data_IF_335420525040
#
_entry.id   IF_335420525040
#
_cell.length_a   1.000
_cell.length_b   1.000
_cell.length_c   1.000
_cell.angle_alpha   90.00
_cell.angle_beta   90.00
_cell.angle_gamma   90.00
#
_symmetry.space_group_name_H-M   'P 1'
#
loop_
_entity.id
_entity.type
_entity.pdbx_description
1 polymer ?
#
# COMPACT_ATOMS: atom_id res chain seq x y z
N UNK A 1 -4.50 14.92 -28.66
CA UNK A 1 -4.59 16.56 -28.19
C UNK A 1 -4.58 16.13 -26.11
N UNK A 2 -3.69 16.80 -26.40
CA UNK A 2 -3.09 16.78 -24.60
C UNK A 2 -4.55 17.21 -23.70
N UNK A 3 -5.00 16.89 -22.72
CA UNK A 3 -5.62 17.60 -22.05
C UNK A 3 -4.85 18.09 -20.60
N UNK A 4 -4.89 19.42 -20.70
CA UNK A 4 -3.79 19.73 -19.72
C UNK A 4 -4.57 20.17 -18.54
N UNK A 5 -6.03 20.01 -18.53
CA UNK A 5 -6.90 19.79 -17.30
C UNK A 5 -6.93 18.91 -16.69
N UNK A 6 -6.76 17.67 -17.47
CA UNK A 6 -6.71 16.54 -17.21
C UNK A 6 -5.22 16.02 -16.32
N UNK A 7 -4.41 16.31 -16.55
CA UNK A 7 -2.95 15.99 -16.17
C UNK A 7 -2.84 17.14 -14.76
N UNK A 8 -3.01 17.79 -14.96
CA UNK A 8 -2.85 19.07 -13.76
C UNK A 8 -3.98 18.37 -12.66
N UNK A 9 -5.06 17.92 -12.97
CA UNK A 9 -5.53 17.21 -12.05
C UNK A 9 -5.22 15.72 -11.16
N UNK A 10 -4.98 15.23 -12.22
CA UNK A 10 -3.70 13.74 -12.02
C UNK A 10 -2.84 14.22 -10.76
N UNK A 11 -1.66 15.52 -11.58
CA UNK A 11 -0.54 15.70 -10.46
C UNK A 11 -1.31 16.41 -9.06
N UNK A 12 -2.33 17.04 -9.35
CA UNK A 12 -2.57 17.59 -7.99
C UNK A 12 -2.79 16.70 -6.49
N UNK A 13 -3.51 15.45 -7.15
CA UNK A 13 -3.96 14.12 -6.37
C UNK A 13 -2.70 13.51 -6.00
N UNK A 14 -2.04 13.58 -6.81
CA UNK A 14 -0.92 12.37 -7.09
C UNK A 14 0.37 12.73 -6.18
N UNK A 15 0.64 13.80 -6.41
CA UNK A 15 2.13 14.39 -5.72
C UNK A 15 1.92 14.38 -4.41
N UNK A 16 0.88 14.77 -3.51
CA UNK A 16 0.39 14.57 -1.81
C UNK A 16 0.16 13.14 -1.72
N UNK A 17 -0.16 12.12 -2.07
CA UNK A 17 -0.23 10.87 -2.00
C UNK A 17 1.26 10.39 -2.41
N UNK A 18 1.80 10.50 -3.32
CA UNK A 18 3.32 10.32 -3.32
C UNK A 18 4.16 10.63 -2.10
N UNK A 19 3.87 11.71 -1.88
CA UNK A 19 4.94 13.03 -0.46
C UNK A 19 4.44 11.62 0.59
N UNK A 20 3.03 11.69 1.05
CA UNK A 20 3.17 10.80 2.01
C UNK A 20 3.05 8.85 2.04
N UNK A 21 3.25 8.60 1.28
CA UNK A 21 4.11 7.33 0.78
C UNK A 21 5.75 7.44 1.29
N UNK A 22 6.16 8.44 0.59
CA UNK A 22 7.54 8.78 0.87
C UNK A 22 7.77 9.06 2.60
N UNK A 23 6.83 9.98 3.05
CA UNK A 23 6.64 9.73 4.49
C UNK A 23 6.39 8.65 5.35
N UNK A 24 6.10 7.53 4.62
CA UNK A 24 5.68 6.57 5.08
C UNK A 24 6.83 5.85 5.21
N UNK A 25 7.81 5.87 4.21
CA UNK A 25 8.89 4.63 3.89
C UNK A 25 10.07 5.68 4.67
N UNK A 26 10.55 6.29 5.12
CA UNK A 26 11.09 7.15 6.57
C UNK A 26 10.84 6.99 7.33
N UNK A 27 9.43 7.55 7.92
CA UNK A 27 9.05 6.57 9.37
C UNK A 27 9.48 5.07 9.58
N UNK A 28 9.35 4.10 8.87
CA UNK A 28 9.65 2.71 9.00
C UNK A 28 11.13 2.57 8.85
N UNK A 29 11.59 3.57 7.40
CA UNK A 29 13.33 3.74 7.99
C UNK A 29 14.13 4.19 9.77
N UNK A 30 13.46 5.34 9.61
CA UNK A 30 13.90 6.27 11.01
C UNK A 30 13.21 4.65 12.02
N UNK A 31 12.30 4.39 12.57
CA UNK A 31 11.91 2.84 13.54
C UNK A 31 12.88 2.29 13.14
N UNK A 32 13.52 1.40 12.04
CA UNK A 32 14.67 0.78 12.29
C UNK A 32 15.57 0.98 12.34
N UNK A 33 16.31 2.25 11.97
CA UNK A 33 17.32 2.71 12.92
C UNK A 33 17.65 2.95 14.42
N UNK A 34 16.35 3.48 14.57
CA UNK A 34 16.11 4.05 16.36
C UNK A 34 15.99 2.49 16.85
N UNK A 35 15.47 1.54 16.70
CA UNK A 35 15.36 0.37 17.66
C UNK A 35 16.48 -0.70 17.21
N UNK A 36 17.54 -0.46 16.17
CA UNK A 36 18.60 -1.57 15.72
C UNK A 36 19.90 -1.02 16.69
N UNK A 37 19.34 0.38 16.97
CA UNK A 37 20.94 1.23 18.04
C UNK A 37 20.72 0.15 19.60
N UNK A 38 19.81 -0.71 19.38
CA UNK A 38 19.09 -0.86 21.13
C UNK A 38 20.15 -2.24 20.98
N UNK A 39 20.01 -3.02 19.99
CA UNK A 39 20.50 -4.26 19.63
C UNK A 39 20.11 -5.19 18.26
N UNK A 40 20.41 -6.56 17.70
CA UNK A 40 19.97 -7.30 17.47
C UNK A 40 18.87 -8.24 17.41
N UNK A 41 18.34 -8.23 18.99
CA UNK A 41 17.73 -9.12 19.55
C UNK A 41 16.08 -8.31 19.44
N UNK A 42 16.55 -6.73 19.89
CA UNK A 42 15.39 -5.68 19.83
C UNK A 42 14.91 -5.62 18.86
N UNK A 43 15.91 -5.33 17.52
CA UNK A 43 14.94 -5.17 15.93
C UNK A 43 14.72 -6.51 15.71
N UNK A 44 15.13 -7.61 15.94
CA UNK A 44 14.60 -8.66 15.45
C UNK A 44 13.30 -9.24 15.82
N UNK A 45 13.03 -8.52 17.51
CA UNK A 45 11.69 -8.45 18.21
C UNK A 45 10.56 -8.02 17.44
N UNK A 46 11.07 -6.44 17.04
CA UNK A 46 10.00 -5.39 16.60
C UNK A 46 9.79 -6.12 15.42
N UNK A 47 10.81 -6.02 14.64
CA UNK A 47 10.57 -6.88 13.38
C UNK A 47 9.59 -8.01 13.28
N UNK A 48 9.45 -9.03 13.65
CA UNK A 48 9.11 -10.11 13.74
C UNK A 48 7.53 -9.33 14.13
N UNK A 49 6.92 -9.05 15.25
CA UNK A 49 6.03 -8.40 15.67
C UNK A 49 5.15 -7.46 14.40
N UNK A 50 6.32 -6.66 14.16
CA UNK A 50 5.62 -5.90 12.99
C UNK A 50 5.22 -6.69 11.71
N UNK A 51 5.63 -7.57 11.36
CA UNK A 51 5.35 -9.00 10.33
C UNK A 51 3.76 -8.81 10.75
N UNK A 52 3.11 -9.33 12.15
CA UNK A 52 2.05 -9.65 12.16
C UNK A 52 0.76 -8.27 12.44
N UNK A 53 1.24 -7.57 12.56
CA UNK A 53 0.67 -6.00 12.22
C UNK A 53 0.72 -5.49 10.92
N UNK A 54 1.61 -6.23 9.84
CA UNK A 54 1.41 -5.71 8.61
C UNK A 54 0.52 -6.64 8.09
N UNK A 55 0.01 -7.74 8.33
CA UNK A 55 -0.72 -8.41 7.72
C UNK A 55 -2.47 -7.62 7.86
N UNK A 56 -2.76 -7.08 9.28
CA UNK A 56 -3.79 -6.47 9.73
C UNK A 56 -3.92 -4.67 8.88
N UNK A 57 -2.57 -4.74 8.71
CA UNK A 57 -2.94 -3.37 7.33
C UNK A 57 -3.14 -3.57 6.23
N UNK A 58 -2.47 -4.96 5.69
CA UNK A 58 -2.98 -5.18 4.42
C UNK A 58 -4.97 -5.36 4.31
N UNK A 59 -5.01 -5.62 5.35
CA UNK A 59 -6.75 -5.89 5.23
C UNK A 59 -7.33 -4.34 5.54
N UNK A 60 -6.32 -3.73 6.16
CA UNK A 60 -7.24 -2.18 6.41
C UNK A 60 -7.16 -1.53 5.03
N UNK A 61 -5.79 -1.69 4.27
CA UNK A 61 -5.80 -1.38 2.88
C UNK A 61 -6.88 -2.00 1.98
N UNK A 62 -7.18 -3.29 2.33
CA UNK A 62 -8.19 -3.83 1.19
C UNK A 62 -9.54 -3.49 1.28
N UNK A 63 -10.00 -3.18 2.58
CA UNK A 63 -11.27 -2.34 3.24
C UNK A 63 -11.50 -1.20 2.78
N UNK A 64 -10.34 -0.04 2.56
CA UNK A 64 -10.23 1.43 2.29
C UNK A 64 -10.54 1.33 1.17
N UNK A 65 -9.65 0.53 0.26
CA UNK A 65 -9.61 0.62 -1.12
C UNK A 65 -10.67 -0.43 -1.87
N UNK A 66 -11.24 -0.58 -1.87
CA UNK A 66 -12.71 -1.44 -1.55
C UNK A 66 -13.55 -0.34 -1.52
N UNK A 67 -13.91 0.41 -0.30
CA UNK A 67 -14.63 1.67 -0.44
C UNK A 67 -14.13 2.88 -1.08
N UNK A 68 -13.10 3.02 -1.48
CA UNK A 68 -12.68 3.97 -2.33
C UNK A 68 -13.43 4.06 -3.45
N UNK A 69 -13.48 3.11 -4.36
CA UNK A 69 -14.11 3.05 -5.49
C UNK A 69 -15.66 3.24 -5.17
N UNK A 70 -16.51 2.87 -4.59
CA UNK A 70 -17.70 3.06 -3.64
C UNK A 70 -17.85 5.12 -3.92
N UNK A 71 -17.21 5.26 -2.73
CA UNK A 71 -17.08 7.01 -2.32
C UNK A 71 -16.38 7.59 -3.70
N UNK A 72 -15.68 7.27 -4.36
CA UNK A 72 -14.91 8.33 -5.36
C UNK A 72 -16.24 8.21 -6.40
N UNK A 73 -16.82 7.28 -6.88
CA UNK A 73 -18.16 6.96 -7.75
C UNK A 73 -19.39 7.91 -7.36
N UNK A 74 -19.56 7.83 -5.90
CA UNK A 74 -20.84 8.88 -5.32
C UNK A 74 -20.34 10.20 -5.15
N UNK A 75 -19.33 10.06 -4.93
CA UNK A 75 -18.56 11.90 -4.97
C UNK A 75 -18.74 11.83 -6.26
N UNK A 76 -18.58 11.59 -7.55
CA UNK A 76 -19.31 11.63 -8.83
C UNK A 76 -20.48 12.19 -9.19
N UNK A 77 -21.81 11.37 -8.70
CA UNK A 77 -22.72 11.11 -9.08
C UNK A 77 -23.28 12.67 -8.08
N UNK A 78 -22.99 13.01 -7.07
CA UNK A 78 -23.40 13.98 -6.21
C UNK A 78 -23.53 15.48 -7.06
N UNK A 79 -23.10 15.63 -8.31
CA UNK A 79 -23.57 16.90 -9.23
C UNK A 79 -24.72 16.31 -9.88
N UNK A 80 -25.66 15.04 -10.40
CA UNK A 80 -26.89 14.88 -10.96
C UNK A 80 -27.83 14.54 -9.78
N UNK A 81 -27.75 13.57 -8.78
CA UNK A 81 -28.36 13.37 -7.37
C UNK A 81 -27.63 13.44 -6.13
N UNK A 82 -27.56 14.68 -5.58
CA UNK A 82 -26.59 15.79 -4.39
C UNK A 82 -26.95 14.59 -3.10
N UNK A 83 -28.67 14.71 -3.21
CA UNK A 83 -28.86 14.41 -1.77
C UNK A 83 -29.08 12.62 -1.51
N UNK A 84 -29.02 11.53 -2.34
CA UNK A 84 -28.75 10.34 -2.84
C UNK A 84 -27.31 9.84 -2.72
N UNK A 85 -26.66 10.65 -3.41
CA UNK A 85 -25.00 10.46 -3.02
C UNK A 85 -24.81 10.82 -2.40
N UNK A 86 -25.09 11.77 -1.79
CA UNK A 86 -24.50 12.24 -0.01
C UNK A 86 -24.95 11.25 1.20
N UNK A 87 -26.03 10.79 1.01
CA UNK A 87 -26.36 8.88 2.01
C UNK A 87 -25.41 7.87 1.77
N UNK A 88 -25.53 7.81 0.60
CA UNK A 88 -24.65 6.56 -0.03
C UNK A 88 -23.12 7.08 0.68
N UNK A 89 -22.72 8.02 -0.21
CA UNK A 89 -21.05 8.06 0.41
C UNK A 89 -20.83 7.88 2.37
N UNK A 90 -22.32 8.77 2.88
CA UNK A 90 -22.05 8.52 4.83
C UNK A 90 -22.44 6.98 5.11
N UNK A 91 -23.23 6.41 4.44
CA UNK A 91 -23.08 4.77 4.82
C UNK A 91 -22.27 4.33 4.05
N UNK A 92 -21.34 4.64 3.13
CA UNK A 92 -20.18 3.84 2.55
C UNK A 92 -19.47 3.88 3.28
N UNK A 93 -18.72 5.22 4.13
CA UNK A 93 -17.65 5.45 5.07
C UNK A 93 -18.76 4.49 6.69
N UNK A 94 -19.91 4.29 6.67
CA UNK A 94 -20.26 3.62 8.07
C UNK A 94 -19.73 2.36 7.96
N UNK A 95 -20.08 1.98 6.80
CA UNK A 95 -19.75 0.06 6.33
C UNK A 95 -18.39 0.18 6.44
N UNK A 96 -17.18 0.91 6.26
CA UNK A 96 -16.24 1.00 5.89
C UNK A 96 -15.34 1.46 7.98
N UNK A 97 -15.92 2.09 8.35
CA UNK A 97 -15.11 2.24 9.73
C UNK A 97 -15.45 1.41 9.82
N UNK A 98 -16.87 0.58 10.48
CA UNK A 98 -17.41 -0.59 11.17
C UNK A 98 -16.61 -1.62 10.99
N UNK A 99 -16.32 -2.14 9.84
CA UNK A 99 -15.50 -3.53 8.95
C UNK A 99 -14.47 -2.88 9.51
N UNK A 100 -13.64 -2.05 9.73
CA UNK A 100 -12.09 -1.59 10.60
C UNK A 100 -12.26 -2.02 11.29
N UNK A 101 -12.97 -1.62 12.33
CA UNK A 101 -12.69 -1.75 14.21
C UNK A 101 -13.41 -3.52 14.77
N UNK A 102 -14.25 -3.73 13.98
CA UNK A 102 -14.92 -4.87 14.23
C UNK A 102 -13.19 -6.23 13.46
N UNK A 103 -12.69 -5.43 12.51
CA UNK A 103 -10.90 -6.27 12.16
C UNK A 103 -10.11 -5.72 13.26
N UNK A 104 -9.96 -4.91 13.86
CA UNK A 104 -9.37 -4.35 14.66
C UNK A 104 -9.80 -5.15 16.34
N UNK A 105 -10.42 -5.05 16.50
CA UNK A 105 -10.90 -6.13 17.31
C UNK A 105 -10.12 -7.45 17.73
N UNK A 106 -10.55 -8.15 16.24
CA UNK A 106 -10.27 -9.44 16.53
C UNK A 106 -8.78 -9.24 16.28
N UNK A 107 -7.68 -8.76 16.12
CA UNK A 107 -6.44 -8.71 15.70
C UNK A 107 -5.71 -8.15 17.25
N UNK A 108 -6.53 -7.77 17.54
CA UNK A 108 -6.56 -7.07 19.22
C UNK A 108 -6.56 -7.84 20.23
N UNK A 109 -7.67 -9.01 20.14
CA UNK A 109 -8.07 -9.64 21.18
C UNK A 109 -6.62 -10.96 20.77
N UNK A 110 -6.60 -11.48 19.57
CA UNK A 110 -5.35 -11.87 19.08
C UNK A 110 -4.47 -12.18 19.85
N UNK A 111 -3.74 -10.56 20.06
CA UNK A 111 -2.65 -10.13 20.61
C UNK A 111 -2.65 -10.05 21.96
N UNK A 112 -3.91 -10.06 22.61
CA UNK A 112 -4.26 -9.84 24.31
C UNK A 112 -4.76 -11.39 24.29
N UNK A 113 -4.69 -12.40 23.64
CA UNK A 113 -5.34 -13.75 24.23
C UNK A 113 -4.02 -14.59 24.09
N UNK A 114 -3.25 -14.56 23.33
CA UNK A 114 -2.29 -15.47 22.11
C UNK A 114 -1.05 -14.94 22.12
N UNK A 115 -0.26 -13.30 22.61
CA UNK A 115 0.84 -12.96 22.45
C UNK A 115 1.87 -13.59 21.96
N UNK A 116 2.46 -14.88 22.80
CA UNK A 116 3.38 -15.66 22.65
C UNK A 116 3.63 -16.40 21.72
N UNK A 117 2.21 -17.20 21.62
CA UNK A 117 1.74 -18.45 20.13
C UNK A 117 2.19 -17.59 19.10
N UNK A 118 1.69 -16.06 19.22
CA UNK A 118 1.83 -15.70 17.55
C UNK A 118 3.34 -15.40 17.53
N UNK A 119 4.14 -15.04 18.71
CA UNK A 119 5.65 -14.61 18.36
C UNK A 119 6.37 -16.04 17.80
N UNK A 120 5.73 -17.30 18.59
CA UNK A 120 6.02 -18.47 18.56
C UNK A 120 6.31 -18.74 16.79
N UNK A 121 5.62 -18.57 16.73
CA UNK A 121 4.90 -18.62 14.58
C UNK A 121 6.07 -18.43 14.09
N UNK A 122 6.70 -17.54 14.09
CA UNK A 122 7.94 -16.90 13.85
C UNK A 122 9.09 -17.35 14.55
N UNK A 123 9.83 -17.15 15.49
CA UNK A 123 10.92 -17.86 15.95
C UNK A 123 10.78 -18.74 17.13
N UNK A 124 11.81 -19.23 17.43
CA UNK A 124 11.93 -20.38 19.05
C UNK A 124 12.52 -19.53 20.24
N UNK A 125 12.96 -18.63 19.35
CA UNK A 125 14.10 -17.94 20.32
C UNK A 125 13.45 -16.81 21.58
N UNK A 126 13.33 -17.40 22.80
CA UNK A 126 12.46 -17.14 23.95
C UNK A 126 12.93 -15.31 24.22
N UNK A 127 14.09 -14.78 24.23
CA UNK A 127 14.20 -13.65 24.25
C UNK A 127 13.56 -12.61 23.35
N UNK A 128 13.83 -13.06 21.98
CA UNK A 128 12.98 -12.33 20.75
C UNK A 128 11.11 -12.32 21.25
N UNK A 129 10.84 -13.67 21.74
CA UNK A 129 9.26 -14.39 21.68
C UNK A 129 9.17 -13.08 22.91
N UNK A 130 9.56 -12.66 24.23
CA UNK A 130 9.53 -12.08 25.25
C UNK A 130 9.39 -10.92 25.11
N UNK A 131 10.70 -9.91 24.32
CA UNK A 131 10.31 -8.70 23.77
C UNK A 131 9.53 -8.19 22.89
N UNK A 132 8.59 -9.12 21.51
CA UNK A 132 7.73 -9.40 20.89
C UNK A 132 6.26 -8.90 21.78
N UNK A 133 6.11 -9.90 22.44
CA UNK A 133 5.53 -9.83 23.60
C UNK A 133 5.15 -8.23 24.48
N UNK A 134 6.16 -7.63 24.69
CA UNK A 134 5.89 -6.47 25.49
C UNK A 134 5.56 -5.39 24.09
N UNK A 135 6.18 -5.57 22.78
CA UNK A 135 5.68 -4.55 21.57
C UNK A 135 4.48 -4.80 21.85
N UNK A 136 3.29 -6.25 21.79
CA UNK A 136 2.47 -6.38 21.59
C UNK A 136 1.50 -6.08 21.85
N UNK A 137 1.86 -5.37 23.56
CA UNK A 137 0.69 -5.08 24.68
C UNK A 137 0.55 -3.81 24.44
N UNK A 138 1.09 -2.43 24.03
CA UNK A 138 1.21 -1.52 23.31
C UNK A 138 0.27 -1.29 21.86
N UNK A 139 0.98 -2.41 21.05
CA UNK A 139 0.75 -2.37 19.65
C UNK A 139 -1.62 -2.69 19.50
N UNK A 140 -1.68 -3.31 20.41
CA UNK A 140 -3.59 -3.81 20.47
C UNK A 140 -4.00 -2.42 20.28
N UNK A 141 -3.64 -1.00 21.15
CA UNK A 141 -4.22 0.01 21.18
C UNK A 141 -4.02 0.81 19.29
N UNK A 142 -2.56 0.71 19.10
CA UNK A 142 -2.23 1.05 18.13
C UNK A 142 -3.05 0.41 17.21
N UNK A 143 -3.33 -0.89 16.84
CA UNK A 143 -4.21 -0.84 15.56
C UNK A 143 -5.67 -0.67 15.61
N UNK A 144 -6.55 0.28 16.95
CA UNK A 144 -7.22 0.91 16.52
C UNK A 144 -7.37 1.97 15.86
N UNK A 145 -6.28 2.87 16.27
CA UNK A 145 -5.71 4.16 15.53
C UNK A 145 -5.57 3.78 14.25
N UNK A 146 -4.52 3.00 13.99
CA UNK A 146 -3.77 2.38 12.95
C UNK A 146 -4.84 2.16 11.60
N UNK A 147 -5.68 1.56 11.86
CA UNK A 147 -7.11 1.08 11.31
C UNK A 147 -7.94 2.36 10.61
N UNK A 148 -8.38 2.96 11.88
CA UNK A 148 -9.50 4.45 11.56
C UNK A 148 -8.74 5.35 11.00
N UNK A 149 -7.08 6.13 11.26
CA UNK A 149 -6.61 6.66 10.18
C UNK A 149 -6.57 6.29 8.96
N UNK A 150 -5.77 5.01 8.70
CA UNK A 150 -5.49 4.65 6.97
C UNK A 150 -7.02 4.94 6.52
N UNK A 151 -8.07 3.64 7.04
CA UNK A 151 -9.16 4.03 6.00
C UNK A 151 -10.08 5.30 6.14
N UNK A 152 -10.02 6.35 6.90
CA UNK A 152 -10.37 7.64 6.75
C UNK A 152 -9.80 8.47 6.34
N UNK A 153 -8.55 8.33 6.03
CA UNK A 153 -7.33 8.89 4.83
C UNK A 153 -8.40 8.76 3.67
N UNK A 154 -7.88 7.10 3.47
CA UNK A 154 -8.73 6.76 1.76
C UNK A 154 -9.76 7.39 1.49
N UNK A 155 -10.82 7.52 2.87
CA UNK A 155 -12.01 8.03 2.23
C UNK A 155 -11.93 9.63 1.65
N UNK A 156 -11.33 10.42 2.94
CA UNK A 156 -10.71 11.74 1.92
C UNK A 156 -10.43 12.00 0.97
N UNK A 157 -9.14 10.87 0.55
CA UNK A 157 -8.34 11.02 -0.71
C UNK A 157 -9.08 10.95 -1.93
N UNK A 158 -10.68 10.00 -1.66
CA UNK A 158 -11.16 9.62 -2.79
C UNK A 158 -12.19 10.38 -3.07
N UNK A 159 -12.63 11.39 -2.18
CA UNK A 159 -13.26 12.78 -2.58
C UNK A 159 -12.51 13.97 -2.77
N UNK A 160 -11.26 13.48 -3.40
CA UNK A 160 -10.41 14.77 -3.63
C UNK A 160 -9.55 15.57 -2.17
N UNK A 161 -9.83 15.30 -1.38
CA UNK A 161 -9.38 15.89 0.20
C UNK A 161 -8.06 14.75 0.16
N UNK A 162 -6.60 15.42 -0.73
CA UNK A 162 -5.64 15.07 -0.33
C UNK A 162 -4.81 15.27 0.80
N UNK A 163 -5.09 17.13 0.96
CA UNK A 163 -3.71 18.12 1.55
C UNK A 163 -3.69 17.64 2.95
N UNK A 164 -5.13 17.57 3.19
CA UNK A 164 -5.14 17.60 5.12
C UNK A 164 -4.80 16.03 5.03
N UNK A 165 -4.43 14.66 4.84
CA UNK A 165 -4.21 13.52 5.03
C UNK A 165 -2.41 14.01 4.97
N UNK A 166 -1.87 14.80 3.78
CA UNK A 166 -0.18 14.48 4.09
C UNK A 166 0.10 15.76 5.43
N UNK A 167 -0.66 16.66 5.60
CA UNK A 167 -0.63 17.58 6.44
C UNK A 167 -0.63 17.19 7.92
N UNK A 168 -0.93 15.46 7.88
CA UNK A 168 -1.40 14.73 9.40
C UNK A 168 -0.02 14.23 9.29
N UNK A 169 -0.06 13.58 8.34
CA UNK A 169 1.37 12.61 8.07
C UNK A 169 2.70 13.12 8.60
N UNK A 170 2.53 14.49 8.01
CA UNK A 170 3.91 15.50 8.61
C UNK A 170 3.82 15.43 10.12
N UNK A 171 2.78 15.50 10.30
CA UNK A 171 3.03 15.85 11.70
C UNK A 171 2.89 14.83 12.68
N UNK A 172 2.30 13.36 12.22
CA UNK A 172 2.83 12.11 13.05
C UNK A 172 4.48 11.53 12.44
N UNK A 173 4.88 12.22 11.70
CA UNK A 173 6.02 11.88 11.25
C UNK A 173 6.19 12.48 12.67
N UNK A 174 6.80 13.88 12.60
CA UNK A 174 7.56 14.44 13.88
C UNK A 174 7.29 14.01 15.11
N UNK A 175 5.73 13.37 15.60
CA UNK A 175 5.11 12.82 16.65
C UNK A 175 5.86 11.97 16.45
N UNK A 176 6.36 10.73 15.66
CA UNK A 176 6.84 9.69 16.14
C UNK A 176 8.01 9.58 16.29
N UNK A 177 8.77 10.63 15.40
CA UNK A 177 10.31 10.90 15.76
C UNK A 177 10.49 11.51 17.22
N UNK A 178 10.11 12.68 17.63
CA UNK A 178 10.05 12.83 19.06
C UNK A 178 9.84 12.06 20.17
N UNK A 179 8.79 11.13 19.99
CA UNK A 179 8.48 10.34 21.03
C UNK A 179 9.09 8.94 21.26
N UNK A 180 10.10 8.55 19.81
CA UNK A 180 10.73 7.28 19.82
C UNK A 180 12.23 7.54 20.67
N UNK A 181 12.95 9.25 20.32
CA UNK A 181 13.75 10.12 20.83
C UNK A 181 13.42 9.54 22.39
N UNK A 182 12.96 9.98 22.82
CA UNK A 182 12.50 10.42 24.07
C UNK A 182 12.21 8.83 25.06
N UNK A 183 11.22 7.93 24.25
CA UNK A 183 11.34 6.69 25.62
C UNK A 183 12.52 5.61 24.94
N UNK A 184 12.61 5.70 23.94
CA UNK A 184 13.46 4.69 23.41
C UNK A 184 14.83 5.02 23.95
N UNK A 185 15.22 6.01 24.03
CA UNK A 185 16.78 6.46 24.78
C UNK A 185 16.64 7.09 26.43
N UNK A 186 15.33 7.57 26.66
CA UNK A 186 15.12 8.32 27.95
C UNK A 186 15.76 9.58 27.68
N UNK A 187 15.66 10.15 26.80
CA UNK A 187 15.58 12.04 26.79
C UNK A 187 14.33 12.23 27.29
N UNK A 188 14.70 14.01 27.33
CA UNK A 188 13.96 14.66 27.96
C UNK A 188 12.54 14.51 29.23
N UNK A 189 13.80 13.79 30.13
CA UNK A 189 13.17 13.40 31.23
C UNK A 189 12.09 11.87 31.12
N UNK A 190 12.17 11.34 30.34
CA UNK A 190 11.66 10.21 29.90
C UNK A 190 12.06 9.36 30.22
N UNK A 191 11.41 7.95 31.16
CA UNK A 191 12.28 6.77 31.27
C UNK A 191 12.51 6.10 30.16
N UNK A 192 13.66 5.55 29.95
CA UNK A 192 14.39 4.85 29.00
C UNK A 192 13.41 3.28 28.95
N UNK A 193 12.52 3.27 28.17
CA UNK A 193 11.28 2.14 27.72
C UNK A 193 12.20 1.12 26.52
N UNK A 194 13.47 1.45 26.20
CA UNK A 194 13.90 0.01 25.07
C UNK A 194 12.67 -0.25 23.85
N UNK A 195 12.27 -1.15 23.66
CA UNK A 195 11.87 -2.12 22.80
C UNK A 195 10.57 -1.67 23.00
N UNK A 196 9.61 -1.21 24.67
CA UNK A 196 8.86 -0.67 24.57
C UNK A 196 8.32 0.66 23.93
N UNK A 197 9.19 1.36 24.64
CA UNK A 197 9.16 3.01 23.63
C UNK A 197 9.20 3.22 22.66
N UNK A 198 9.54 2.40 21.51
CA UNK A 198 9.53 2.29 20.09
C UNK A 198 8.08 1.81 19.95
N UNK A 199 6.99 1.04 21.05
CA UNK A 199 5.83 0.60 20.67
C UNK A 199 5.06 1.57 21.14
N UNK A 200 5.40 2.64 22.34
CA UNK A 200 4.81 4.04 22.79
C UNK A 200 5.39 4.80 21.99
N UNK A 201 5.98 4.64 21.12
CA UNK A 201 5.80 5.95 20.02
C UNK A 201 5.42 6.11 19.49
N UNK A 202 4.96 4.77 18.44
CA UNK A 202 4.45 4.33 17.41
C UNK A 202 2.54 4.79 17.92
N UNK A 203 2.55 4.26 18.95
CA UNK A 203 1.12 4.25 19.45
C UNK A 203 0.33 6.11 19.43
N UNK A 204 1.44 6.76 19.93
CA UNK A 204 1.68 8.04 20.43
C UNK A 204 1.20 8.74 18.89
N UNK A 205 2.07 8.22 18.11
CA UNK A 205 2.05 8.77 16.63
C UNK A 205 0.64 8.45 16.14
N UNK A 206 0.17 7.20 15.63
CA UNK A 206 -0.87 7.21 15.50
C UNK A 206 -2.27 7.54 16.12
N UNK A 207 -2.13 7.70 17.47
CA UNK A 207 -3.43 8.55 17.99
C UNK A 207 -3.32 9.34 17.36
N UNK A 208 -2.28 10.24 17.25
CA UNK A 208 -2.28 12.06 16.86
C UNK A 208 -2.82 11.81 15.31
N UNK A 209 -2.32 10.94 14.94
CA UNK A 209 -2.71 11.07 13.54
C UNK A 209 -4.42 10.45 13.33
N UNK A 210 -4.33 9.77 14.09
CA UNK A 210 -6.23 9.36 13.88
C UNK A 210 -6.86 10.45 14.67
N UNK A 211 -6.54 10.80 15.58
CA UNK A 211 -7.49 12.16 16.50
C UNK A 211 -7.72 13.14 14.96
N UNK A 212 -6.56 13.39 14.84
CA UNK A 212 -6.90 14.77 13.64
C UNK A 212 -7.68 14.33 12.69
N UNK A 213 -7.50 13.29 11.70
CA UNK A 213 -8.13 12.84 10.68
C UNK A 213 -9.22 12.41 10.94
N UNK A 214 -9.92 11.75 12.26
CA UNK A 214 -11.08 11.33 12.66
C UNK A 214 -11.96 12.74 12.97
N UNK A 215 -11.35 13.50 13.69
CA UNK A 215 -11.70 14.49 13.93
C UNK A 215 -12.10 15.47 13.14
N UNK A 216 -11.08 16.01 12.02
CA UNK A 216 -11.73 16.34 10.60
C UNK A 216 -12.30 16.15 10.23
N UNK A 217 -12.77 14.59 9.62
CA UNK A 217 -13.81 13.90 8.94
C UNK A 217 -14.83 14.04 9.88
N UNK A 218 -15.40 14.07 11.26
CA UNK A 218 -16.38 13.95 12.07
C UNK A 218 -16.98 15.46 12.08
N UNK A 219 -16.06 16.60 12.42
CA UNK A 219 -16.44 17.77 12.87
C UNK A 219 -16.37 18.62 11.47
N UNK A 220 -15.40 19.01 10.74
CA UNK A 220 -14.75 20.04 9.73
C UNK A 220 -15.35 19.33 8.07
N UNK A 221 -15.31 18.35 7.86
CA UNK A 221 -15.53 17.85 6.34
C UNK A 221 -16.68 18.27 6.08
N UNK A 222 -16.70 18.91 4.84
CA UNK A 222 -18.42 19.10 4.31
C UNK A 222 -18.16 18.42 2.82
N UNK A 223 -17.57 17.56 2.66
CA UNK A 223 -17.33 16.71 1.60
C UNK A 223 -18.00 15.86 1.66
N UNK A 224 -17.59 15.27 2.45
CA UNK A 224 -18.52 13.35 2.62
C UNK A 224 -20.09 14.18 3.91
N UNK A 225 -19.48 15.21 4.71
CA UNK A 225 -20.73 15.42 5.57
C UNK A 225 -20.91 14.59 6.50
N UNK A 226 -20.01 13.57 7.02
CA UNK A 226 -20.24 12.44 7.72
C UNK A 226 -20.09 12.93 9.79
N UNK A 227 -20.86 12.38 9.80
CA UNK A 227 -21.03 13.09 11.60
C UNK A 227 -21.30 11.49 12.26
N UNK A 228 -20.82 11.87 14.08
CA UNK A 228 -21.07 10.55 15.12
C UNK A 228 -22.38 9.96 14.79
N UNK A 229 -23.61 11.03 14.71
CA UNK A 229 -24.54 10.04 14.65
C UNK A 229 -24.83 8.59 12.94
N UNK A 230 -24.29 9.63 12.46
CA UNK A 230 -23.74 8.43 10.92
C UNK A 230 -23.44 7.06 11.26
N UNK A 231 -22.94 7.11 12.22
CA UNK A 231 -22.36 5.73 12.74
C UNK A 231 -23.26 4.54 13.28
N UNK A 232 -24.20 5.13 13.65
CA UNK A 232 -25.56 4.16 14.23
C UNK A 232 -26.64 4.36 12.59
N UNK A 233 -26.50 4.58 11.59
CA UNK A 233 -27.05 4.56 10.60
C UNK A 233 -27.09 3.17 9.95
N UNK A 234 -28.52 2.48 9.31
CA UNK A 234 -29.10 1.54 8.97
C UNK A 234 -28.03 1.45 7.65
N UNK A 235 -27.59 0.58 7.47
CA UNK A 235 -26.56 0.68 5.97
C UNK A 235 -26.22 -1.07 5.05
N UNK A 236 -27.70 -1.45 5.97
CA UNK A 236 -27.85 -3.34 4.92
C UNK A 236 -28.62 -3.10 3.70
N UNK A 237 -28.87 -1.95 3.00
CA UNK A 237 -28.63 -1.95 1.15
C UNK A 237 -27.70 -1.51 0.75
N UNK A 238 -26.79 -1.28 1.27
CA UNK A 238 -25.42 -1.05 0.87
C UNK A 238 -24.13 -1.69 0.88
N UNK A 239 -24.31 -2.71 2.18
CA UNK A 239 -23.51 -4.07 2.16
C UNK A 239 -23.18 -5.04 1.46
N UNK A 240 -24.32 -5.18 0.70
CA UNK A 240 -24.37 -6.15 -0.78
C UNK A 240 -23.41 -5.46 -1.41
N UNK A 241 -23.37 -4.07 -2.13
CA UNK A 241 -22.59 -3.76 -2.96
C UNK A 241 -21.21 -3.83 -2.63
N UNK A 242 -20.95 -3.29 -1.33
CA UNK A 242 -19.70 -3.10 -0.78
C UNK A 242 -18.84 -4.54 -0.31
N UNK A 243 -19.62 -5.15 -0.13
CA UNK A 243 -19.03 -6.55 -0.19
C UNK A 243 -18.14 -6.97 -1.24
N UNK A 244 -19.51 -6.83 -2.64
CA UNK A 244 -18.96 -7.51 -3.36
C UNK A 244 -18.12 -6.63 -4.11
N UNK A 245 -17.60 -5.77 -3.98
CA UNK A 245 -16.43 -4.60 -4.47
C UNK A 245 -14.92 -4.83 -3.94
N UNK A 246 -15.47 -5.08 -2.26
CA UNK A 246 -13.85 -4.86 -1.43
C UNK A 246 -13.39 -6.66 -1.07
N UNK A 247 -14.26 -7.24 -0.94
CA UNK A 247 -13.75 -8.61 -1.25
C UNK A 247 -12.61 -8.95 -1.76
N UNK A 248 -13.32 -8.97 -3.46
CA UNK A 248 -12.39 -8.84 -4.61
C UNK A 248 -10.33 -8.39 -4.46
N UNK A 249 -10.72 -7.19 -3.89
CA UNK A 249 -9.60 -6.46 -3.71
C UNK A 249 -8.85 -7.13 -2.38
N UNK A 250 -9.68 -7.15 -0.99
CA UNK A 250 -8.83 -7.78 -0.30
C UNK A 250 -8.36 -8.89 -0.43
N UNK A 251 -8.89 -10.20 -1.24
CA UNK A 251 -8.08 -11.53 -1.50
C UNK A 251 -7.03 -10.87 -2.55
N UNK A 252 -7.10 -10.04 -3.49
CA UNK A 252 -6.11 -9.91 -4.71
C UNK A 252 -4.99 -9.33 -3.57
N UNK A 253 -5.13 -7.84 -2.72
CA UNK A 253 -4.12 -7.94 -1.89
C UNK A 253 -3.40 -9.03 -1.23
N UNK A 254 -4.37 -9.78 -0.54
CA UNK A 254 -3.67 -10.23 0.26
C UNK A 254 -2.92 -11.53 -0.77
N UNK A 255 -3.47 -12.35 -1.40
CA UNK A 255 -2.97 -13.20 -2.28
C UNK A 255 -1.28 -12.82 -2.66
N UNK A 256 -1.53 -11.55 -3.28
CA UNK A 256 0.14 -11.03 -4.06
C UNK A 256 0.67 -10.45 -2.72
N UNK A 257 0.68 -9.95 -1.56
CA UNK A 257 1.49 -10.07 -0.73
C UNK A 257 2.22 -11.80 -0.22
N UNK A 258 1.30 -12.75 -0.14
CA UNK A 258 1.71 -14.07 0.15
C UNK A 258 2.73 -14.83 -1.31
N UNK A 259 2.18 -13.88 -2.66
CA UNK A 259 2.74 -14.28 -3.26
C UNK A 259 4.16 -13.42 -3.54
N UNK A 260 4.18 -12.00 -3.01
CA UNK A 260 5.74 -11.48 -2.72
C UNK A 260 6.18 -12.13 -1.97
N UNK A 261 5.89 -12.83 -0.81
CA UNK A 261 6.93 -13.71 0.05
C UNK A 261 7.38 -14.64 -0.48
N UNK A 262 6.50 -15.33 -1.40
CA UNK A 262 6.81 -16.68 -2.01
C UNK A 262 8.05 -16.96 -3.44
N UNK A 263 8.01 -15.40 -3.76
CA UNK A 263 9.09 -14.53 -4.67
C UNK A 263 10.63 -14.33 -3.98
N UNK A 264 10.39 -13.79 -2.85
CA UNK A 264 11.56 -13.60 -1.38
C UNK A 264 12.20 -14.93 -1.67
N UNK A 265 11.58 -15.88 -0.78
CA UNK A 265 11.88 -17.28 -0.54
C UNK A 265 12.39 -17.90 -1.76
N UNK A 266 11.76 -17.95 -2.73
CA UNK A 266 12.96 -18.25 -4.03
C UNK A 266 13.96 -17.52 -4.05
N UNK A 267 14.24 -16.05 -4.18
CA UNK A 267 15.46 -15.66 -4.04
C UNK A 267 16.49 -16.31 -2.85
N UNK A 268 15.70 -16.07 -1.42
CA UNK A 268 16.60 -16.95 -0.65
C UNK A 268 17.60 -18.27 -0.86
N UNK A 269 16.60 -18.79 -1.58
CA UNK A 269 17.50 -19.57 -1.62
C UNK A 269 18.08 -20.26 -3.11
N UNK A 270 18.47 -18.95 -3.83
CA UNK A 270 19.54 -18.48 -5.00
C UNK A 270 20.47 -18.56 -4.40
N UNK A 271 21.03 -18.38 -3.16
CA UNK A 271 22.26 -17.63 -2.60
C UNK A 271 22.31 -16.20 -2.06
N UNK A 272 23.38 -16.28 -1.06
CA UNK A 272 23.70 -14.66 0.09
C UNK A 272 24.04 -13.94 -1.33
N UNK A 273 24.91 -14.18 -2.43
CA UNK A 273 24.97 -13.30 -3.42
C UNK A 273 23.77 -12.68 -4.04
N UNK A 274 22.71 -13.42 -4.30
CA UNK A 274 21.99 -12.79 -4.68
C UNK A 274 20.80 -12.14 -3.95
N UNK A 275 20.66 -12.60 -2.39
CA UNK A 275 19.61 -11.89 -1.32
C UNK A 275 20.81 -10.62 -1.25
N UNK A 276 22.10 -10.49 -1.19
CA UNK A 276 21.95 -9.25 -0.69
C UNK A 276 22.59 -8.47 -1.83
N UNK A 277 22.53 -8.50 -3.70
CA UNK A 277 22.05 -7.85 -4.23
C UNK A 277 20.77 -7.48 -4.43
N UNK A 278 20.10 -7.93 -4.59
CA UNK A 278 18.15 -7.95 -4.18
C UNK A 278 18.20 -6.81 -3.00
N UNK A 279 19.09 -6.89 -1.98
CA UNK A 279 18.56 -5.84 -0.54
C UNK A 279 19.14 -4.72 -1.50
N UNK A 280 20.12 -4.50 -1.96
CA UNK A 280 20.65 -3.25 -2.19
C UNK A 280 19.56 -2.59 -3.67
N UNK A 281 19.22 -3.89 -4.47
CA UNK A 281 18.39 -3.14 -5.47
C UNK A 281 17.04 -2.40 -5.23
N UNK A 282 16.17 -3.04 -4.46
CA UNK A 282 15.23 -3.54 -3.38
C UNK A 282 14.57 -1.94 -3.12
N UNK A 283 15.86 -0.72 -2.60
CA UNK A 283 15.70 0.41 -1.87
C UNK A 283 15.72 1.00 -2.98
N UNK A 284 16.23 0.97 -3.81
CA UNK A 284 16.02 1.85 -5.66
C UNK A 284 14.52 1.74 -6.08
N UNK A 285 14.35 0.33 -6.08
CA UNK A 285 13.27 0.12 -6.45
C UNK A 285 11.79 0.80 -6.16
N UNK A 286 11.66 0.56 -4.04
CA UNK A 286 11.00 1.42 -3.83
C UNK A 286 10.65 2.79 -3.60
N UNK A 287 12.03 3.56 -3.94
CA UNK A 287 12.12 4.69 -4.68
C UNK A 287 11.42 5.50 -5.70
N UNK A 288 11.63 4.55 -6.45
CA UNK A 288 11.25 5.30 -8.01
C UNK A 288 9.53 4.72 -8.35
N UNK A 289 9.10 4.13 -7.34
CA UNK A 289 7.75 3.42 -7.29
C UNK A 289 6.94 4.28 -7.01
N UNK A 290 7.52 5.36 -6.04
CA UNK A 290 6.63 6.39 -5.14
C UNK A 290 5.75 7.28 -5.81
N UNK A 291 6.60 7.99 -7.13
CA UNK A 291 5.79 8.58 -8.14
C UNK A 291 4.47 7.73 -8.35
N UNK A 292 4.62 6.44 -8.97
CA UNK A 292 4.16 5.67 -9.48
C UNK A 292 2.66 5.03 -8.72
N UNK A 293 3.05 5.27 -7.10
CA UNK A 293 1.98 4.87 -6.66
C UNK A 293 0.61 6.02 -6.12
N UNK A 294 1.78 7.02 -6.39
CA UNK A 294 0.70 8.24 -6.18
C UNK A 294 -0.62 8.37 -7.32
N UNK A 295 0.36 8.10 -8.72
CA UNK A 295 -0.25 8.10 -9.89
C UNK A 295 -1.78 7.01 -9.85
N UNK A 296 -1.15 6.02 -9.39
CA UNK A 296 -2.21 4.89 -9.45
C UNK A 296 -2.96 4.81 -8.56
N UNK A 297 -3.55 5.79 -7.33
CA UNK A 297 -4.79 6.08 -6.07
C UNK A 297 -5.32 7.34 -6.85
N UNK A 298 -4.55 8.32 -7.81
CA UNK A 298 -4.97 9.30 -8.27
C UNK A 298 -5.69 8.92 -9.64
N UNK A 299 -5.12 8.00 -10.01
CA UNK A 299 -6.16 7.35 -11.21
C UNK A 299 -7.48 6.88 -10.81
N UNK A 300 -7.57 5.68 -9.54
CA UNK A 300 -8.65 5.02 -9.31
C UNK A 300 -9.56 5.97 -8.34
N UNK A 301 -9.11 7.30 -8.34
CA UNK A 301 -10.29 8.55 -7.68
C UNK A 301 -10.48 9.40 -8.75
N UNK A 302 -10.16 9.58 -10.01
CA UNK A 302 -10.69 10.32 -11.02
C UNK A 302 -11.11 9.28 -11.96
N UNK A 303 -10.79 8.05 -12.43
CA UNK A 303 -12.06 7.51 -12.85
C UNK A 303 -13.11 6.86 -12.07
N UNK A 304 -12.92 6.74 -10.97
CA UNK A 304 -14.52 6.27 -10.39
C UNK A 304 -15.23 7.44 -10.35
N UNK A 305 -14.43 9.10 -9.94
CA UNK A 305 -15.44 10.17 -10.35
C UNK A 305 -16.03 9.88 -11.68
N UNK A 306 -15.34 10.22 -12.67
CA UNK A 306 -15.97 10.15 -13.75
C UNK A 306 -17.16 9.58 -14.51
N UNK A 307 -16.84 8.11 -13.77
CA UNK A 307 -17.95 7.23 -14.01
C UNK A 307 -18.97 7.35 -13.53
N UNK A 308 -19.01 7.99 -11.80
CA UNK A 308 -19.69 8.56 -10.84
C UNK A 308 -20.48 9.80 -11.57
N UNK A 309 -19.99 10.73 -12.67
CA UNK A 309 -20.61 11.58 -13.56
C UNK A 309 -21.38 10.82 -14.50
N UNK A 310 -21.62 9.53 -14.86
CA UNK A 310 -21.83 9.06 -16.30
C UNK A 310 -21.77 9.02 -17.37
N UNK A 311 -20.44 9.84 -17.34
CA UNK A 311 -19.68 10.16 -18.24
C UNK A 311 -19.03 8.63 -18.77
N UNK A 312 -18.94 7.78 -19.19
CA UNK A 312 -18.46 6.62 -20.02
C UNK A 312 -17.18 6.70 -20.95
N UNK A 313 -17.84 7.54 -21.71
CA UNK A 313 -17.05 8.12 -22.84
C UNK A 313 -15.78 9.03 -22.71
N UNK A 314 -15.85 9.91 -21.89
CA UNK A 314 -14.71 10.75 -20.95
C UNK A 314 -13.79 10.11 -20.11
N UNK A 315 -14.57 8.62 -19.54
CA UNK A 315 -13.63 7.66 -18.59
C UNK A 315 -12.88 6.86 -19.58
N UNK A 316 -13.71 6.34 -20.65
CA UNK A 316 -12.22 5.54 -21.96
C UNK A 316 -11.13 6.10 -22.38
N UNK A 317 -11.71 7.64 -22.38
CA UNK A 317 -10.77 8.43 -23.23
C UNK A 317 -9.24 8.99 -22.11
N UNK A 318 -9.44 8.84 -20.74
CA UNK A 318 -9.12 9.32 -19.36
C UNK A 318 -7.72 7.69 -19.02
N UNK A 319 -8.59 7.10 -19.57
CA UNK A 319 -7.98 5.29 -19.53
C UNK A 319 -6.84 5.38 -20.21
N UNK A 320 -7.01 5.79 -21.57
CA UNK A 320 -5.85 5.81 -23.00
C UNK A 320 -4.67 7.08 -22.15
N UNK A 321 -5.20 8.15 -21.51
CA UNK A 321 -4.18 9.08 -20.88
C UNK A 321 -3.77 8.45 -19.99
N UNK A 322 -4.08 7.68 -18.92
CA UNK A 322 -3.09 6.90 -17.59
C UNK A 322 -2.42 5.63 -18.17
N UNK A 323 -2.91 5.26 -19.81
CA UNK A 323 -1.72 4.20 -20.04
C UNK A 323 -0.27 4.85 -20.84
N UNK A 324 -0.38 5.75 -21.44
CA UNK A 324 0.22 7.01 -21.77
C UNK A 324 0.99 7.44 -20.90
N UNK A 325 0.65 7.92 -19.36
CA UNK A 325 1.32 8.10 -18.28
C UNK A 325 2.12 7.19 -17.32
N UNK A 326 1.40 5.79 -17.49
CA UNK A 326 2.17 4.91 -16.79
C UNK A 326 3.53 4.50 -17.95
N UNK A 327 3.44 4.46 -19.33
CA UNK A 327 4.62 4.44 -19.93
C UNK A 327 5.60 5.55 -19.48
N UNK A 328 5.24 6.53 -20.09
CA UNK A 328 6.16 7.64 -19.64
C UNK A 328 6.83 7.66 -18.48
N UNK A 329 6.13 7.77 -16.99
CA UNK A 329 6.84 7.16 -15.63
C UNK A 329 7.67 6.14 -15.58
N UNK A 330 7.12 4.74 -16.16
CA UNK A 330 7.73 4.04 -16.21
C UNK A 330 9.33 4.30 -16.89
N UNK A 331 9.55 4.92 -17.72
CA UNK A 331 10.26 5.15 -19.09
C UNK A 331 11.24 6.16 -17.76
N UNK A 332 10.64 6.89 -17.22
CA UNK A 332 11.35 8.10 -16.06
C UNK A 332 12.25 7.35 -15.16
N UNK A 333 11.24 6.36 -14.62
CA UNK A 333 11.68 5.14 -13.74
C UNK A 333 12.76 4.64 -14.22
N UNK A 334 13.07 3.98 -15.06
CA UNK A 334 13.92 3.11 -15.96
C UNK A 334 15.42 3.80 -16.74
N UNK A 335 14.91 5.02 -16.66
CA UNK A 335 15.94 6.04 -16.70
C UNK A 335 16.56 6.93 -15.30
N UNK A 336 15.98 6.56 -14.29
CA UNK A 336 16.45 7.02 -12.95
C UNK A 336 17.03 5.87 -12.39
N UNK A 337 16.40 4.74 -12.08
CA UNK A 337 17.13 3.69 -12.03
C UNK A 337 18.74 2.97 -12.72
N UNK A 338 18.58 3.55 -13.53
CA UNK A 338 20.13 3.26 -14.65
C UNK A 338 21.20 4.08 -14.25
N UNK A 339 20.84 5.39 -13.77
CA UNK A 339 21.72 6.81 -13.97
C UNK A 339 21.89 6.29 -12.19
N UNK A 340 21.14 5.95 -11.23
CA UNK A 340 21.93 5.95 -9.95
C UNK A 340 22.29 4.44 -9.64
N UNK A 341 22.16 3.52 -10.17
CA UNK A 341 23.14 2.26 -10.58
C UNK A 341 24.10 2.10 -10.00
N UNK A 342 25.17 2.72 -10.70
CA UNK A 342 26.72 2.84 -10.26
C UNK A 342 27.23 3.33 -9.05
N UNK A 343 26.46 5.08 -8.98
CA UNK A 343 26.46 5.10 -7.51
C UNK A 343 25.86 4.18 -6.41
N UNK A 344 25.23 3.96 -6.26
CA UNK A 344 24.69 3.10 -5.13
C UNK A 344 24.98 1.85 -4.92
N UNK A 345 25.37 1.09 -5.95
CA UNK A 345 26.03 -0.22 -5.81
C UNK A 345 27.70 0.02 -5.35
N UNK A 346 28.23 1.01 -5.70
CA UNK A 346 29.53 1.64 -5.62
C UNK A 346 29.68 2.10 -3.69
N UNK A 347 28.84 2.63 -3.33
CA UNK A 347 28.13 2.77 -2.06
C UNK A 347 28.26 1.94 -0.78
N UNK A 348 27.83 0.67 -1.26
CA UNK A 348 27.70 -0.76 -0.35
C UNK A 348 29.53 -1.62 -0.74
N UNK A 349 29.66 -1.21 0.72
CA UNK A 349 30.65 -1.99 0.35
C UNK A 349 31.10 -3.92 0.62
N UNK A 350 30.44 -4.25 -0.68
CA UNK A 350 29.96 -6.03 -1.36
C UNK A 350 31.46 -6.47 -1.98
N UNK A 351 31.41 -7.51 -2.14
CA UNK A 351 32.04 -8.64 -3.09
C UNK A 351 31.48 -7.90 -4.21
N UNK A 352 32.79 -7.79 -5.38
CA UNK A 352 32.82 -8.08 -6.53
C UNK A 352 31.88 -8.67 -7.53
N UNK A 353 31.58 -10.29 -6.67
CA UNK A 353 30.61 -10.74 -7.17
C UNK A 353 28.75 -10.10 -7.26
N UNK A 354 28.96 -9.78 -6.03
CA UNK A 354 27.67 -9.46 -5.71
C UNK A 354 27.63 -8.05 -6.33
N UNK A 355 28.56 -7.00 -6.08
CA UNK A 355 28.21 -5.85 -7.20
C UNK A 355 27.86 -6.29 -8.74
N UNK A 356 28.40 -7.26 -9.26
CA UNK A 356 28.10 -7.95 -10.46
C UNK A 356 26.85 -8.22 -10.50
N UNK A 357 26.12 -8.99 -9.68
CA UNK A 357 24.43 -9.63 -9.39
C UNK A 357 23.56 -8.56 -9.20
N UNK A 358 24.01 -7.45 -8.59
CA UNK A 358 23.58 -6.27 -8.09
C UNK A 358 23.15 -5.41 -9.04
N UNK A 359 24.12 -5.31 -10.71
CA UNK A 359 24.46 -4.24 -11.45
C UNK A 359 23.25 -5.11 -12.66
N UNK A 360 23.12 -6.82 -13.29
CA UNK A 360 22.46 -7.32 -13.61
C UNK A 360 21.00 -7.37 -13.03
N UNK A 361 20.58 -7.15 -12.08
CA UNK A 361 19.25 -6.93 -11.12
C UNK A 361 18.68 -5.34 -11.61
N UNK A 362 19.93 -4.28 -11.24
CA UNK A 362 19.45 -3.02 -11.51
C UNK A 362 19.23 -2.74 -13.29
N UNK A 363 19.35 -3.69 -14.30
CA UNK A 363 19.24 -3.69 -15.55
C UNK A 363 17.94 -4.25 -15.34
N UNK A 364 17.81 -5.30 -15.17
CA UNK A 364 16.38 -6.56 -15.04
C UNK A 364 15.25 -5.28 -14.71
N UNK A 365 15.62 -4.65 -13.35
CA UNK A 365 14.97 -3.62 -12.64
C UNK A 365 14.20 -2.51 -13.33
N UNK A 366 15.36 -1.98 -14.27
CA UNK A 366 15.10 -1.29 -15.60
C UNK A 366 14.03 -1.13 -16.71
N UNK A 367 14.33 -2.24 -16.83
CA UNK A 367 13.09 -3.19 -17.71
C UNK A 367 11.95 -2.95 -17.13
N UNK A 368 11.86 -4.09 -16.37
CA UNK A 368 10.50 -4.46 -15.34
C UNK A 368 9.56 -3.52 -15.28
N UNK A 369 10.21 -2.26 -14.34
CA UNK A 369 9.34 -1.08 -14.33
C UNK A 369 9.01 -0.50 -15.04
N UNK A 370 8.79 -0.47 -16.20
CA UNK A 370 8.34 0.05 -17.84
C UNK A 370 6.77 -0.80 -17.25
N UNK A 371 7.01 -1.76 -17.08
CA UNK A 371 5.66 -2.67 -17.51
C UNK A 371 5.00 -2.58 -15.96
N UNK A 372 5.85 -2.79 -14.58
CA UNK A 372 5.31 -2.77 -13.33
C UNK A 372 4.75 -1.38 -13.37
N UNK A 373 4.67 -0.34 -13.91
CA UNK A 373 4.21 1.37 -13.30
C UNK A 373 3.14 1.19 -14.38
N UNK A 374 3.21 0.81 -15.57
CA UNK A 374 1.82 0.86 -16.60
C UNK A 374 1.00 -0.17 -15.76
N UNK A 375 1.31 -1.26 -15.62
CA UNK A 375 0.04 -2.05 -15.28
C UNK A 375 -0.18 -1.88 -14.02
N UNK A 376 0.60 -1.20 -13.06
CA UNK A 376 -0.12 -0.96 -11.49
C UNK A 376 -0.67 0.20 -11.87
N UNK A 377 -0.82 1.01 -12.84
CA UNK A 377 -1.82 2.63 -12.75
C UNK A 377 -2.41 1.91 -13.60
N UNK A 378 -2.64 1.21 -14.69
CA UNK A 378 -4.10 0.62 -15.23
C UNK A 378 -5.23 -0.64 -14.13
N UNK A 379 -4.08 -1.53 -13.53
CA UNK A 379 -4.95 -2.49 -12.78
C UNK A 379 -5.52 -2.01 -11.56
N UNK A 380 -4.37 -0.87 -10.61
CA UNK A 380 -5.10 -0.51 -9.39
C UNK A 380 -5.62 0.75 -9.27
N UNK A 381 -5.50 1.57 -10.15
CA UNK A 381 -5.57 2.88 -10.88
C UNK A 381 -6.77 2.56 -11.82
N UNK A 382 -7.30 2.47 -12.98
CA UNK A 382 -8.39 2.56 -14.07
C UNK A 382 -9.18 1.38 -13.91
N UNK A 383 -8.67 0.21 -13.99
CA UNK A 383 -9.86 -0.89 -13.62
C UNK A 383 -10.55 -1.23 -12.73
N UNK A 384 -9.33 -1.01 -11.22
CA UNK A 384 -10.02 -0.98 -9.87
C UNK A 384 -11.23 0.16 -9.76
N UNK A 385 -10.48 1.18 -10.15
CA UNK A 385 -11.97 2.13 -10.23
C UNK A 385 -13.17 2.22 -11.01
N UNK A 386 -12.86 1.75 -12.13
CA UNK A 386 -13.94 0.81 -12.93
C UNK A 386 -14.98 0.00 -12.53
N UNK A 387 -14.53 -0.84 -11.11
CA UNK A 387 -15.33 -1.41 -10.07
C UNK A 387 -14.88 -3.04 -10.93
N UNK A 388 -13.81 -3.44 -11.72
CA UNK A 388 -14.12 -4.10 -12.51
C UNK A 388 -12.96 -5.35 -11.46
N UNK A 389 -13.44 -5.44 -10.29
CA UNK A 389 -12.18 -5.67 -9.24
C UNK A 389 -12.36 -7.73 -9.07
N UNK A 390 -13.41 -7.98 -9.56
CA UNK A 390 -13.30 -9.26 -9.80
C UNK A 390 -11.96 -9.79 -10.79
N UNK A 391 -12.33 -9.53 -11.73
CA UNK A 391 -11.35 -9.57 -13.05
C UNK A 391 -10.13 -9.71 -12.53
N UNK A 392 -9.31 -8.14 -12.19
CA UNK A 392 -8.70 -7.98 -11.42
C UNK A 392 -7.63 -9.32 -10.59
N UNK A 393 -8.77 -9.09 -9.70
CA UNK A 393 -8.28 -10.26 -8.63
C UNK A 393 -8.20 -11.56 -9.27
N UNK A 394 -8.58 -12.02 -9.93
CA UNK A 394 -8.27 -13.13 -11.21
C UNK A 394 -7.11 -13.16 -11.89
N UNK A 395 -6.32 -11.64 -12.60
CA UNK A 395 -5.68 -11.44 -13.36
C UNK A 395 -4.34 -11.62 -12.77
N UNK A 396 -4.21 -11.04 -11.46
CA UNK A 396 -3.18 -10.56 -10.52
C UNK A 396 -3.22 -12.11 -9.89
N UNK A 397 -4.23 -13.00 -9.27
CA UNK A 397 -3.42 -14.49 -8.90
C UNK A 397 -3.03 -15.30 -10.24
N UNK A 398 -3.65 -15.34 -11.20
CA UNK A 398 -2.99 -16.42 -12.37
C UNK A 398 -2.11 -16.29 -12.84
N UNK A 399 -1.45 -14.78 -12.81
CA UNK A 399 -0.21 -14.54 -13.84
C UNK A 399 0.88 -14.54 -12.56
N UNK A 400 0.51 -14.43 -11.12
CA UNK A 400 1.56 -14.40 -10.11
C UNK A 400 1.91 -15.89 -10.27
N UNK A 401 1.35 -16.77 -9.73
CA UNK A 401 1.23 -18.38 -9.70
C UNK A 401 1.44 -18.92 -10.77
N UNK A 402 0.83 -19.00 -11.87
CA UNK A 402 0.77 -19.45 -12.42
C UNK A 402 2.27 -19.24 -13.79
N UNK A 403 2.44 -17.97 -14.02
CA UNK A 403 3.26 -17.83 -14.75
C UNK A 403 4.64 -17.40 -13.89
N UNK A 404 4.39 -16.47 -13.11
CA UNK A 404 5.88 -15.90 -12.87
C UNK A 404 6.81 -16.39 -11.78
N UNK A 405 5.77 -17.16 -10.34
CA UNK A 405 6.65 -18.19 -9.97
C UNK A 405 7.12 -19.36 -10.68
N UNK A 406 6.36 -19.83 -11.20
CA UNK A 406 6.91 -21.44 -11.81
C UNK A 406 8.14 -20.90 -13.34
N UNK A 407 8.16 -19.96 -13.80
CA UNK A 407 9.37 -19.50 -14.80
C UNK A 407 10.42 -19.30 -13.78
N UNK A 408 10.37 -18.36 -12.84
CA UNK A 408 11.37 -18.06 -12.23
C UNK A 408 12.04 -19.28 -11.03
N UNK A 409 11.35 -20.27 -10.40
CA UNK A 409 11.99 -21.54 -10.16
C UNK A 409 12.71 -22.15 -11.31
N UNK A 410 11.82 -22.10 -12.87
CA UNK A 410 12.81 -23.21 -13.81
C UNK A 410 14.33 -22.29 -14.06
N UNK A 411 13.39 -20.97 -14.24
CA UNK A 411 15.14 -20.20 -14.65
C UNK A 411 16.19 -20.27 -13.52
N UNK A 412 16.05 -20.36 -12.37
CA UNK A 412 17.08 -20.31 -11.36
C UNK A 412 17.30 -21.95 -10.96
N UNK A 413 16.62 -22.86 -10.73
CA UNK A 413 16.72 -23.85 -10.47
C UNK A 413 17.16 -25.20 -11.23
N UNK A 414 16.81 -24.93 -12.76
CA UNK A 414 16.78 -26.04 -13.55
C UNK A 414 17.36 -25.04 -14.30
N UNK A 415 17.34 -23.87 -15.09
CA UNK A 415 18.07 -23.88 -16.36
C UNK A 415 19.37 -23.13 -15.75
N UNK A 416 19.61 -22.79 -14.46
CA UNK A 416 21.12 -21.88 -13.73
C UNK A 416 21.09 -20.31 -14.95
N UNK A 417 20.02 -19.52 -15.45
CA UNK A 417 20.23 -18.42 -16.34
C UNK A 417 21.02 -17.23 -15.53
N UNK A 418 21.60 -16.57 -16.28
CA UNK A 418 21.69 -15.19 -15.51
C UNK A 418 20.95 -14.71 -14.40
N UNK A 419 21.43 -13.56 -13.75
CA UNK A 419 20.24 -13.27 -12.36
C UNK A 419 19.27 -12.37 -13.24
N UNK A 420 20.01 -11.59 -14.04
CA UNK A 420 19.02 -10.63 -15.08
C UNK A 420 17.97 -11.70 -15.73
N UNK A 421 17.93 -12.75 -16.03
CA UNK A 421 16.77 -13.72 -16.81
C UNK A 421 16.23 -14.04 -15.66
N UNK A 422 16.58 -14.85 -14.32
CA UNK A 422 15.78 -15.27 -13.53
C UNK A 422 14.64 -13.87 -12.81
N UNK A 423 15.07 -12.78 -12.35
CA UNK A 423 14.31 -11.91 -12.27
C UNK A 423 13.31 -11.68 -13.13
N UNK A 424 13.74 -11.13 -14.29
CA UNK A 424 12.66 -10.97 -15.76
C UNK A 424 11.44 -12.41 -15.60
N UNK A 425 12.13 -13.48 -14.99
CA UNK A 425 11.17 -14.84 -15.01
C UNK A 425 10.21 -14.31 -13.68
N UNK A 426 10.85 -14.16 -12.73
CA UNK A 426 10.10 -13.83 -11.25
C UNK A 426 9.34 -12.74 -11.67
N UNK A 427 9.42 -11.43 -12.26
CA UNK A 427 8.23 -10.49 -12.63
C UNK A 427 7.84 -10.20 -13.85
N UNK A 428 7.44 -11.68 -14.39
CA UNK A 428 6.66 -11.54 -15.88
C UNK A 428 5.42 -11.45 -15.60
N UNK A 429 4.50 -11.73 -14.78
CA UNK A 429 3.58 -11.26 -14.29
C UNK A 429 3.38 -10.03 -14.55
N UNK A 430 4.17 -8.46 -14.15
CA UNK A 430 4.27 -7.37 -14.77
C UNK A 430 3.93 -7.07 -16.46
N UNK A 431 4.66 -7.94 -17.14
CA UNK A 431 4.35 -8.01 -18.49
C UNK A 431 3.14 -8.65 -19.10
N UNK A 432 2.85 -9.54 -18.82
CA UNK A 432 1.86 -10.03 -19.01
C UNK A 432 0.29 -9.71 -18.43
N UNK A 433 0.47 -8.85 -17.19
CA UNK A 433 -0.81 -8.20 -16.98
C UNK A 433 -0.96 -6.64 -17.68
N UNK A 434 0.18 -6.38 -18.53
CA UNK A 434 0.38 -5.25 -18.97
C UNK A 434 -0.92 -5.19 -20.02
N UNK A 435 -0.30 -6.39 -21.07
CA UNK A 435 -1.16 -6.94 -22.06
C UNK A 435 -2.40 -6.93 -22.13
N UNK A 436 -2.83 -7.87 -20.61
CA UNK A 436 -3.62 -8.20 -20.62
C UNK A 436 -4.51 -6.91 -20.22
N UNK A 437 -4.52 -5.84 -19.30
CA UNK A 437 -5.05 -4.46 -18.78
C UNK A 437 -5.24 -3.93 -20.44
N UNK A 438 -3.91 -3.54 -21.56
CA UNK A 438 -4.50 -3.11 -22.78
C UNK A 438 -5.65 -3.93 -23.65
N UNK A 439 -5.83 -4.91 -23.38
CA UNK A 439 -6.78 -5.76 -23.96
C UNK A 439 -8.46 -5.49 -23.46
N UNK A 440 -8.18 -5.60 -22.15
CA UNK A 440 -9.41 -5.62 -21.65
C UNK A 440 -10.27 -4.19 -21.32
N UNK A 441 -8.92 -2.99 -21.27
CA UNK A 441 -8.87 -1.67 -21.68
C UNK A 441 -10.36 -1.63 -23.09
N UNK A 442 -8.97 -1.77 -24.17
CA UNK A 442 -10.31 -1.69 -25.32
C UNK A 442 -11.36 -2.41 -25.90
N UNK A 443 -11.42 -3.56 -24.55
CA UNK A 443 -12.47 -3.98 -24.82
C UNK A 443 -14.04 -3.11 -24.11
N UNK A 444 -13.54 -2.24 -23.30
CA UNK A 444 -14.82 -1.30 -22.74
C UNK A 444 -15.33 -2.45 -21.55
N UNK A 445 -15.40 -3.28 -21.54
CA UNK A 445 -15.57 -4.14 -20.66
C UNK A 445 -15.60 -4.40 -19.00
N UNK A 446 -14.41 -3.60 -18.52
CA UNK A 446 -14.19 -3.25 -17.71
C UNK A 446 -15.58 -1.77 -16.43
N UNK A 447 -15.61 -0.83 -17.77
CA UNK A 447 -16.98 -0.42 -16.79
C UNK A 447 -18.16 -1.02 -16.01
N UNK A 448 -17.95 -1.34 -14.57
CA UNK A 448 -19.09 -1.57 -14.20
C UNK A 448 -20.05 -1.06 -13.65
N UNK A 449 -21.61 -1.73 -13.71
CA UNK A 449 -22.13 -0.90 -13.11
C UNK A 449 -22.41 -0.64 -11.90
N UNK A 450 -22.42 0.18 -10.81
CA UNK A 450 -22.53 0.22 -9.63
C UNK A 450 -24.04 0.18 -9.02
N UNK A 451 -24.74 -0.62 -8.37
CA UNK A 451 -26.11 -0.07 -7.65
C UNK A 451 -25.64 0.88 -6.27
N UNK A 452 -26.66 1.55 -6.32
CA UNK A 452 -26.94 2.88 -5.74
C UNK A 452 -28.51 2.74 -4.49
#
# INVERSE_FOLDING_TARGET
MFDSKFYKRVAFLATPIALQSLITIGVNMLDTIMVGNLGETELSAVSLANQFINIYHIFCMGIGMGASVLIARYWGMKKEEPERAALALRKTVCIMIRVTVALALIFALGMLLCPGSIMRMYTTEQDIIRLGVVYFRYSIVTCFFLGLSLVCTIGLRSVGQVHMPLFVSIGAFIVNLCANYAFIFGKFGMPRMEVAGAALGTLIARLFEASVICGYLLFADKRIGFRCRDLLMKTSDLVGEYVRISIPVLISDGILAIGGNTVAMVIGRLGVTFVAANAITSVTQQMSTVLIQGVCQAGAIVTGQTLGEGDREKAQKQAGSFLRLGIGLGLLSAVFIMAVSGPIISSYNVSEETAEVAAQLMKAISLIIVFQATNSIMTKGVLRGGGDTKMLMLADNIFLWVLSIPLGLLAGFVLHWSAFWIYVCLKSDQIAKTFWCIIRLRGGKWIKKIRV
#
